data_IF_814445749708
#
_entry.id   IF_814445749708
#
_cell.length_a   1.000
_cell.length_b   1.000
_cell.length_c   1.000
_cell.angle_alpha   90.00
_cell.angle_beta   90.00
_cell.angle_gamma   90.00
#
_symmetry.space_group_name_H-M   'P 1'
#
loop_
_entity.id
_entity.type
_entity.pdbx_description
1 polymer ?
#
# COMPACT_ATOMS: atom_id res chain seq x y z
N UNK A 1 15.46 -6.18 1.21
CA UNK A 1 14.60 -7.51 1.45
C UNK A 1 15.82 -8.49 0.82
N UNK A 2 15.90 -9.05 1.70
CA UNK A 2 17.45 -10.27 1.82
C UNK A 2 17.65 -10.30 0.91
N UNK A 3 19.80 -10.15 0.27
CA UNK A 3 19.79 -9.98 -0.71
C UNK A 3 19.34 -9.42 -1.91
N UNK A 4 18.20 -8.63 -1.92
CA UNK A 4 17.64 -8.04 -2.72
C UNK A 4 18.00 -6.25 -2.97
N UNK A 5 17.85 -5.74 -3.83
CA UNK A 5 18.25 -4.27 -4.29
C UNK A 5 16.97 -3.88 -4.67
N UNK A 6 16.47 -3.11 -3.37
CA UNK A 6 15.32 -2.52 -3.44
C UNK A 6 15.23 -1.10 -3.12
N UNK A 7 14.62 -0.03 -3.97
CA UNK A 7 14.33 1.40 -3.13
C UNK A 7 12.63 1.91 -2.66
N UNK A 8 13.18 1.84 -1.25
CA UNK A 8 12.06 1.99 -0.42
C UNK A 8 11.64 3.42 -0.25
N UNK A 9 10.62 3.95 -0.72
CA UNK A 9 10.00 5.35 -0.33
C UNK A 9 8.96 5.53 0.74
N UNK A 10 8.49 6.40 1.29
CA UNK A 10 7.91 6.79 1.57
C UNK A 10 6.94 7.83 1.44
N UNK A 11 5.39 7.64 1.22
CA UNK A 11 4.75 9.00 1.46
C UNK A 11 3.69 9.24 1.83
N UNK A 12 3.58 10.16 2.70
CA UNK A 12 1.98 10.90 3.45
C UNK A 12 0.47 10.76 2.82
N UNK A 13 0.75 10.95 1.44
CA UNK A 13 -0.60 11.12 0.51
C UNK A 13 -1.84 9.72 1.28
N UNK A 14 -2.77 10.41 1.08
CA UNK A 14 -4.01 9.57 1.36
C UNK A 14 -5.19 9.74 0.59
N UNK A 15 -5.06 10.41 0.30
CA UNK A 15 -6.42 11.13 -0.99
C UNK A 15 -6.12 10.33 -2.35
N UNK A 16 -7.03 9.86 -2.88
CA UNK A 16 -6.47 9.08 -4.16
C UNK A 16 -6.27 9.88 -5.24
N UNK A 17 -6.20 11.01 -5.24
CA UNK A 17 -5.35 12.05 -6.38
C UNK A 17 -4.01 12.20 -5.52
N UNK A 18 -3.67 12.17 -4.33
CA UNK A 18 -2.18 11.74 -3.95
C UNK A 18 -2.00 11.04 -4.44
N UNK A 19 -2.42 9.85 -4.25
CA UNK A 19 -2.09 8.50 -4.40
C UNK A 19 -1.51 8.23 -5.81
N UNK A 20 -2.81 8.70 -6.61
CA UNK A 20 -2.14 8.58 -8.46
C UNK A 20 -1.13 9.68 -9.10
N UNK A 21 -0.76 10.77 -7.95
CA UNK A 21 0.61 11.54 -8.46
C UNK A 21 1.47 11.05 -8.03
N UNK A 22 1.68 10.31 -7.13
CA UNK A 22 2.93 9.64 -6.56
C UNK A 22 3.60 8.98 -7.49
N UNK A 23 2.39 7.59 -7.65
CA UNK A 23 2.28 6.51 -8.59
C UNK A 23 3.07 7.07 -9.86
N UNK A 24 2.54 8.15 -10.42
CA UNK A 24 2.88 8.32 -11.81
C UNK A 24 4.17 8.91 -11.75
N UNK A 25 4.14 9.56 -11.00
CA UNK A 25 5.57 10.16 -10.78
C UNK A 25 6.85 8.96 -10.53
N UNK A 26 6.27 8.11 -9.80
CA UNK A 26 7.19 7.18 -9.88
C UNK A 26 7.81 6.22 -10.89
N UNK A 27 6.60 6.08 -11.74
CA UNK A 27 6.57 5.26 -13.20
C UNK A 27 7.48 6.31 -14.27
N UNK A 28 7.14 7.70 -13.99
CA UNK A 28 8.29 8.08 -15.03
C UNK A 28 9.23 8.27 -14.63
N UNK A 29 9.63 8.51 -13.03
CA UNK A 29 11.35 8.25 -12.37
C UNK A 29 12.13 7.03 -12.16
N UNK A 30 11.44 6.12 -12.70
CA UNK A 30 11.94 4.92 -12.69
C UNK A 30 11.27 3.79 -13.61
N UNK A 31 11.02 3.73 -14.44
CA UNK A 31 10.68 3.18 -16.01
C UNK A 31 10.96 1.49 -16.07
N UNK A 32 10.04 0.93 -16.26
CA UNK A 32 10.81 -0.34 -16.32
C UNK A 32 10.51 -1.16 -14.84
N UNK A 33 10.24 -0.70 -13.86
CA UNK A 33 10.23 -0.93 -12.48
C UNK A 33 9.09 -1.32 -11.57
N UNK A 34 9.25 -2.57 -11.64
CA UNK A 34 7.35 -2.83 -10.47
C UNK A 34 7.80 -2.22 -9.35
N UNK A 35 6.01 -1.65 -9.15
CA UNK A 35 5.75 -1.11 -7.90
C UNK A 35 4.89 -1.44 -6.76
N UNK A 36 5.48 -2.05 -5.90
CA UNK A 36 4.96 -2.81 -4.64
C UNK A 36 4.72 -1.69 -3.95
N UNK A 37 3.61 -1.88 -3.09
CA UNK A 37 2.72 -0.52 -2.12
C UNK A 37 2.70 -0.75 -1.24
N UNK A 38 2.61 -0.60 0.10
CA UNK A 38 1.89 -0.82 1.44
C UNK A 38 1.17 0.13 1.86
N UNK A 39 -0.25 0.52 1.52
CA UNK A 39 -1.00 1.11 1.91
C UNK A 39 -2.15 0.82 3.08
N UNK A 40 -1.93 1.80 3.45
CA UNK A 40 -2.83 2.27 4.83
C UNK A 40 -3.76 2.83 5.00
N UNK A 41 -5.35 2.97 4.46
CA UNK A 41 -6.50 3.59 4.27
C UNK A 41 -6.48 4.10 5.29
N UNK A 42 -7.09 5.55 5.43
CA UNK A 42 -7.08 6.72 6.31
C UNK A 42 -8.78 7.36 6.84
N UNK A 43 -9.19 6.57 7.87
CA UNK A 43 -10.51 7.11 8.01
C UNK A 43 -11.25 5.87 7.17
N UNK A 44 -12.76 5.52 7.84
CA UNK A 44 -13.71 4.78 7.36
C UNK A 44 -14.40 5.58 6.31
N UNK A 45 -15.13 6.32 7.10
CA UNK A 45 -15.30 8.16 6.09
C UNK A 45 -15.02 8.46 5.05
N UNK A 46 -13.61 8.18 5.04
CA UNK A 46 -13.65 8.35 3.07
C UNK A 46 -13.11 7.34 2.40
N UNK A 47 -12.24 6.04 3.35
CA UNK A 47 -12.57 4.91 2.67
C UNK A 47 -13.46 3.99 2.37
N UNK A 48 -15.04 4.82 2.72
CA UNK A 48 -16.33 4.37 1.85
C UNK A 48 -16.59 5.31 1.05
N UNK A 49 -16.42 6.55 1.43
CA UNK A 49 -16.84 7.52 0.00
C UNK A 49 -15.79 7.60 -1.20
N UNK A 50 -15.32 7.31 -0.74
CA UNK A 50 -13.85 7.09 -1.92
C UNK A 50 -13.47 5.77 -2.42
N UNK A 51 -14.18 4.77 -2.33
CA UNK A 51 -13.97 3.84 -2.13
C UNK A 51 -13.46 2.98 -3.74
N UNK A 52 -14.14 3.49 -4.94
CA UNK A 52 -14.01 3.12 -5.97
C UNK A 52 -12.68 4.38 -6.65
N UNK A 53 -12.51 5.16 -6.34
CA UNK A 53 -11.90 6.36 -6.16
C UNK A 53 -10.16 5.64 -6.12
N UNK A 54 -9.88 4.78 -4.86
CA UNK A 54 -8.78 4.45 -4.15
C UNK A 54 -8.51 3.08 -5.03
N UNK A 55 -9.60 1.98 -5.07
CA UNK A 55 -9.57 0.99 -6.43
C UNK A 55 -8.77 1.27 -7.47
N UNK A 56 -9.56 2.57 -8.34
CA UNK A 56 -8.59 3.01 -9.99
C UNK A 56 -8.02 3.47 -9.92
N UNK A 57 -6.83 4.13 -8.33
CA UNK A 57 -5.45 4.30 -8.26
C UNK A 57 -4.54 3.48 -7.64
N UNK A 58 -5.30 2.28 -6.95
CA UNK A 58 -3.71 1.16 -6.58
C UNK A 58 -3.66 0.14 -7.72
N UNK A 59 -4.96 -0.35 -8.49
CA UNK A 59 -4.46 -0.44 -9.85
C UNK A 59 -3.18 -0.57 -10.73
N UNK A 60 -3.21 0.63 -10.51
CA UNK A 60 -1.58 1.31 -10.85
C UNK A 60 -0.55 1.04 -10.70
N UNK A 61 -0.78 0.05 -9.67
CA UNK A 61 0.75 -0.46 -9.03
C UNK A 61 0.29 -1.60 -9.18
N UNK A 62 1.67 -2.57 -9.45
CA UNK A 62 1.87 -4.14 -9.83
C UNK A 62 1.35 -5.30 -8.32
N UNK A 63 2.07 -5.00 -7.05
CA UNK A 63 1.52 -5.68 -5.93
C UNK A 63 1.00 -4.63 -4.83
N UNK A 64 0.01 -5.07 -3.85
CA UNK A 64 -0.65 -4.04 -2.94
C UNK A 64 -0.91 -4.72 -1.96
N UNK A 65 -0.39 -4.55 -0.84
CA UNK A 65 -0.91 -4.58 0.87
C UNK A 65 -1.54 -3.94 1.28
N UNK A 66 -2.65 -4.19 1.51
CA UNK A 66 -3.33 -3.42 2.12
C UNK A 66 -3.55 -3.90 3.84
N UNK A 67 -3.05 -2.43 4.65
CA UNK A 67 -3.21 -2.85 6.28
C UNK A 67 -4.58 -2.49 6.77
N UNK A 68 -4.64 -2.54 8.29
CA UNK A 68 -6.29 -2.27 8.35
C UNK A 68 -6.14 -0.83 8.62
N UNK A 69 -7.65 -0.30 8.27
CA UNK A 69 -7.96 1.09 8.28
C UNK A 69 -7.86 1.85 9.27
N UNK A 70 -7.00 2.53 9.40
CA UNK A 70 -6.52 3.68 10.59
C UNK A 70 -7.41 4.40 10.72
N UNK A 71 -8.29 4.38 12.31
CA UNK A 71 -9.37 4.63 12.10
C UNK A 71 -9.88 6.48 12.75
N UNK A 72 -8.84 6.78 13.21
CA UNK A 72 -8.51 8.43 13.29
C UNK A 72 -9.39 8.83 14.76
N UNK A 73 -10.03 8.34 15.00
CA UNK A 73 -11.08 7.91 15.99
C UNK A 73 -12.53 7.85 16.09
N UNK A 74 -12.48 7.52 14.49
CA UNK A 74 -13.75 7.22 14.04
C UNK A 74 -14.05 5.70 14.45
N UNK A 75 -15.65 5.49 14.47
CA UNK A 75 -16.22 4.43 14.54
C UNK A 75 -16.20 3.51 12.77
N UNK A 76 -16.69 2.66 13.08
CA UNK A 76 -16.89 2.23 11.40
C UNK A 76 -18.64 2.06 11.27
N UNK A 77 -18.89 3.11 11.07
CA UNK A 77 -20.66 3.06 10.64
C UNK A 77 -20.71 2.88 9.19
N UNK A 78 -19.78 2.64 8.40
CA UNK A 78 -19.95 2.77 7.02
C UNK A 78 -19.85 0.83 6.65
N UNK A 79 -19.06 -0.25 7.34
CA UNK A 79 -18.94 -1.40 7.81
C UNK A 79 -17.80 -1.51 6.43
N UNK A 80 -16.91 -1.01 6.30
CA UNK A 80 -16.08 -0.65 5.31
C UNK A 80 -15.16 -1.31 5.95
N UNK A 81 -14.34 -2.21 4.87
CA UNK A 81 -12.93 -2.86 5.45
C UNK A 81 -11.31 -2.54 4.61
N UNK A 82 -10.69 -3.21 5.45
CA UNK A 82 -9.62 -3.84 4.35
C UNK A 82 -9.42 -5.03 3.22
N UNK A 83 -10.22 -5.62 3.44
CA UNK A 83 -10.52 -6.76 3.15
C UNK A 83 -11.62 -6.38 1.39
N UNK A 84 -12.09 -5.45 1.54
CA UNK A 84 -13.06 -4.97 0.76
C UNK A 84 -12.28 -4.21 -0.49
N UNK A 85 -11.44 -3.65 -0.25
CA UNK A 85 -9.67 -3.19 -0.99
C UNK A 85 -9.50 -4.42 -1.72
N UNK A 86 -9.09 -5.78 -0.81
CA UNK A 86 -8.51 -6.43 -1.08
C UNK A 86 -9.31 -7.32 -2.38
N UNK A 87 -10.37 -7.58 -1.60
CA UNK A 87 -11.39 -8.43 -2.92
C UNK A 87 -11.79 -7.38 -4.31
N UNK A 88 -11.78 -6.24 -4.36
CA UNK A 88 -11.82 -5.27 -5.37
C UNK A 88 -10.97 -5.97 -6.25
N UNK A 89 -9.56 -5.30 -5.69
CA UNK A 89 -8.32 -5.67 -6.14
C UNK A 89 -8.15 -6.71 -7.28
N UNK A 90 -8.75 -7.81 -6.78
CA UNK A 90 -7.94 -9.03 -6.55
C UNK A 90 -9.09 -9.33 -7.90
N UNK A 91 -10.17 -9.02 -7.77
CA UNK A 91 -11.33 -9.45 -8.86
C UNK A 91 -10.42 -8.17 -10.64
N UNK A 92 -10.17 -7.42 -10.12
CA UNK A 92 -9.33 -6.56 -11.28
C UNK A 92 -8.60 -7.27 -11.84
N UNK A 93 -7.78 -8.48 -11.21
CA UNK A 93 -6.57 -9.47 -11.68
C UNK A 93 -5.44 -8.72 -11.25
N UNK A 94 -5.35 -7.65 -10.17
CA UNK A 94 -4.49 -7.42 -9.30
C UNK A 94 -3.63 -8.65 -7.85
N UNK A 95 -2.84 -8.28 -8.32
CA UNK A 95 -1.81 -8.87 -6.48
C UNK A 95 -2.39 -8.25 -5.80
N UNK A 96 -3.20 -8.59 -4.65
CA UNK A 96 -3.60 -7.76 -3.84
C UNK A 96 -3.67 -8.73 -2.34
N UNK A 97 -3.32 -8.38 -0.77
CA UNK A 97 -3.13 -8.67 -0.04
C UNK A 97 -3.51 -8.23 1.22
N UNK A 98 -3.83 -8.62 2.42
CA UNK A 98 -4.66 -8.15 3.58
C UNK A 98 -3.45 -8.32 4.45
N UNK A 99 -3.05 -7.70 5.27
CA UNK A 99 -1.59 -8.03 6.14
C UNK A 99 -1.82 -7.21 7.41
N UNK A 100 -1.79 -8.03 8.26
CA UNK A 100 -2.51 -7.09 9.99
C UNK A 100 -1.37 -6.63 10.68
N UNK A 101 0.16 -7.31 10.38
CA UNK A 101 1.46 -6.95 11.19
C UNK A 101 2.68 -6.94 10.53
N UNK A 102 3.51 -6.72 10.97
CA UNK A 102 4.83 -6.07 10.20
C UNK A 102 5.27 -7.58 9.81
N UNK A 103 5.36 -8.87 11.14
CA UNK A 103 5.35 -10.39 10.26
C UNK A 103 4.81 -10.64 8.96
N UNK A 104 3.24 -10.34 9.23
CA UNK A 104 2.78 -11.02 7.74
C UNK A 104 3.28 -10.15 6.29
N UNK A 105 3.20 -9.02 6.50
CA UNK A 105 4.06 -7.87 6.02
C UNK A 105 5.39 -8.48 5.04
N UNK A 106 6.60 -8.96 6.11
CA UNK A 106 7.39 -9.50 5.68
C UNK A 106 7.42 -10.66 4.90
N UNK A 107 6.35 -11.89 5.25
CA UNK A 107 6.75 -12.58 4.45
C UNK A 107 5.90 -12.42 3.35
N UNK A 108 4.91 -11.53 3.15
CA UNK A 108 4.44 -11.40 1.46
C UNK A 108 5.79 -10.50 0.97
N UNK A 109 6.15 -9.80 1.14
CA UNK A 109 7.47 -9.32 0.67
C UNK A 109 8.51 -9.97 0.47
N UNK A 110 8.82 -10.89 1.05
CA UNK A 110 9.97 -11.80 0.63
C UNK A 110 9.30 -12.41 -0.78
N UNK A 111 7.81 -13.24 -0.45
CA UNK A 111 7.16 -13.97 -1.75
C UNK A 111 7.11 -13.19 -3.34
N UNK A 112 7.17 -11.74 -2.96
CA UNK A 112 6.60 -11.15 -4.13
C UNK A 112 7.38 -9.69 -4.94
N UNK A 113 8.50 -9.48 -4.04
CA UNK A 113 9.06 -8.31 -4.01
C UNK A 113 10.47 -8.87 -4.87
N UNK A 114 11.02 -8.34 -6.04
CA UNK A 114 11.98 -8.72 -6.63
C UNK A 114 13.25 -7.55 -6.55
N UNK A 115 14.45 -8.44 -6.86
CA UNK A 115 15.48 -7.29 -7.46
C UNK A 115 15.16 -6.39 -8.34
N UNK A 116 15.27 -4.82 -7.87
CA UNK A 116 15.49 -3.80 -8.19
C UNK A 116 14.17 -3.21 -8.16
N UNK A 117 13.33 -3.73 -7.46
CA UNK A 117 11.70 -3.19 -7.55
C UNK A 117 11.64 -2.27 -6.61
N UNK A 118 10.76 -1.44 -6.50
CA UNK A 118 10.20 -0.16 -5.77
C UNK A 118 9.46 -0.38 -4.70
N UNK A 119 9.40 -0.45 -3.63
CA UNK A 119 8.90 -0.64 -2.44
C UNK A 119 7.99 0.88 -1.81
N UNK A 120 7.15 1.17 -1.94
CA UNK A 120 6.31 2.54 -1.30
C UNK A 120 5.68 2.16 0.32
N UNK A 121 5.81 2.97 1.07
CA UNK A 121 4.63 3.10 2.29
C UNK A 121 3.98 4.45 2.14
N UNK A 122 2.62 3.98 1.69
CA UNK A 122 1.39 4.74 1.45
C UNK A 122 0.77 5.29 2.60
N UNK A 123 0.28 6.61 3.26
CA UNK A 123 -0.42 6.64 3.71
C UNK A 123 -0.11 7.70 4.78
N UNK A 124 -1.01 8.53 5.81
CA UNK A 124 -1.33 9.11 6.76
C UNK A 124 -1.26 8.54 8.28
N UNK A 125 -1.19 7.37 8.41
CA UNK A 125 -1.47 6.38 9.66
C UNK A 125 0.15 6.43 10.03
N UNK A 126 -0.59 5.24 11.15
CA UNK A 126 0.94 4.62 11.31
C UNK A 126 1.86 3.98 10.69
N UNK A 127 1.68 3.95 8.87
CA UNK A 127 2.45 3.36 8.27
C UNK A 127 3.83 3.68 8.29
N UNK A 128 4.04 4.89 8.56
CA UNK A 128 5.73 5.54 8.76
C UNK A 128 6.38 4.40 9.65
N UNK A 129 5.53 4.33 10.64
CA UNK A 129 6.27 3.01 11.40
C UNK A 129 6.96 1.70 10.73
N UNK A 130 6.32 1.61 10.01
CA UNK A 130 5.81 0.09 9.53
C UNK A 130 7.59 0.43 8.33
N UNK A 131 7.62 1.43 7.27
CA UNK A 131 8.26 2.15 6.77
C UNK A 131 9.67 2.17 7.48
N UNK A 132 9.96 2.47 8.92
CA UNK A 132 10.99 2.65 9.77
C UNK A 132 11.52 1.16 10.20
N UNK A 133 10.80 0.66 10.15
CA UNK A 133 10.71 -0.90 10.69
C UNK A 133 11.51 -1.81 9.60
N UNK A 134 10.94 -1.20 8.62
CA UNK A 134 11.73 -1.90 7.37
C UNK A 134 12.79 -2.15 6.72
N UNK A 135 13.01 -0.45 7.25
CA UNK A 135 14.12 -0.08 6.93
C UNK A 135 15.79 -0.42 8.01
N UNK A 136 15.34 -0.96 9.35
CA UNK A 136 15.85 -1.52 10.22
C UNK A 136 15.71 -2.51 9.90
N UNK A 137 15.36 -3.90 9.35
CA UNK A 137 15.15 -5.14 9.40
C UNK A 137 16.30 -5.12 8.06
N UNK A 138 15.97 -4.33 7.07
CA UNK A 138 16.63 -4.84 5.87
C UNK A 138 17.62 -3.86 5.15
N UNK A 139 18.29 -3.67 6.27
CA UNK A 139 19.62 -2.56 6.27
C UNK A 139 20.84 -3.33 5.60
#
# INVERSE_FOLDING_TARGET
INNKKIKLLDDYGHHPTEISATVEAIKSSYKNKKINMIFQPHRYSRSSILFNDFINCLELVDNIIILDIYSAGEQNTQEVSSYDFVNSLIKKGKKAFFAKNLNEISKILEAEVKNNDILITQGAGNVVDISNSLLAMYK
#
